data_IF_170339587150
#
_entry.id   IF_170339587150
#
_cell.length_a   1.000
_cell.length_b   1.000
_cell.length_c   1.000
_cell.angle_alpha   90.00
_cell.angle_beta   90.00
_cell.angle_gamma   90.00
#
_symmetry.space_group_name_H-M   'P 1'
#
loop_
_entity.id
_entity.type
_entity.pdbx_description
1 polymer ?
#
# COMPACT_ATOMS: atom_id res chain seq x y z
N UNK A 1 -11.35 4.70 -9.18
CA UNK A 1 -11.80 2.86 -8.56
C UNK A 1 -10.49 2.47 -7.30
N UNK A 2 -9.23 3.02 -7.59
CA UNK A 2 -8.35 2.70 -6.56
C UNK A 2 -8.67 3.65 -5.50
N UNK A 3 -8.87 5.28 -5.43
CA UNK A 3 -9.63 6.05 -4.18
C UNK A 3 -10.69 5.10 -3.26
N UNK A 4 -11.51 4.92 -4.12
CA UNK A 4 -12.88 4.43 -3.80
C UNK A 4 -12.84 3.14 -3.12
N UNK A 5 -12.07 1.86 -3.10
CA UNK A 5 -11.35 0.69 -2.72
C UNK A 5 -10.62 1.41 -0.92
N UNK A 6 -9.27 2.35 -1.35
CA UNK A 6 -8.51 3.00 -0.19
C UNK A 6 -9.45 3.70 0.85
N UNK A 7 -10.75 5.02 0.23
CA UNK A 7 -11.02 5.70 1.41
C UNK A 7 -12.19 4.61 2.15
N UNK A 8 -12.71 3.56 1.45
CA UNK A 8 -13.68 2.53 1.93
C UNK A 8 -13.08 1.44 2.85
N UNK A 9 -11.88 1.14 2.82
CA UNK A 9 -11.01 0.31 3.85
C UNK A 9 -11.02 1.02 5.08
N UNK A 10 -10.53 2.34 4.95
CA UNK A 10 -10.30 3.42 5.74
C UNK A 10 -11.19 3.43 6.71
N UNK A 11 -12.57 4.32 6.49
CA UNK A 11 -13.66 4.35 6.67
C UNK A 11 -14.24 2.89 7.23
N UNK A 12 -14.25 2.12 7.00
CA UNK A 12 -14.71 0.68 7.68
C UNK A 12 -13.93 0.39 8.86
N UNK A 13 -12.63 0.33 8.55
CA UNK A 13 -11.67 -0.17 9.71
C UNK A 13 -11.63 0.75 10.98
N UNK A 14 -11.46 2.31 10.57
CA UNK A 14 -11.31 3.53 11.15
C UNK A 14 -11.53 2.87 12.93
N UNK A 15 -12.85 3.08 13.29
CA UNK A 15 -13.83 2.41 14.17
C UNK A 15 -12.55 1.38 15.10
N UNK A 16 -11.91 0.63 14.82
CA UNK A 16 -11.44 -1.13 14.90
C UNK A 16 -9.54 -0.79 15.19
N UNK A 17 -9.27 0.66 14.86
CA UNK A 17 -7.86 0.96 15.43
C UNK A 17 -7.36 0.21 17.04
N UNK A 18 -6.13 -0.30 16.69
CA UNK A 18 -5.28 -0.73 17.66
C UNK A 18 -6.18 -2.04 18.22
N UNK A 19 -7.20 -2.53 17.67
CA UNK A 19 -8.14 -3.91 18.14
C UNK A 19 -7.85 -5.39 17.64
N UNK A 20 -7.49 -6.25 18.08
CA UNK A 20 -7.55 -7.10 17.84
C UNK A 20 -8.90 -7.39 16.88
N UNK A 21 -8.51 -8.06 15.46
CA UNK A 21 -9.81 -8.34 14.40
C UNK A 21 -10.53 -9.30 15.16
N UNK A 22 -11.55 -9.48 15.02
CA UNK A 22 -12.59 -10.83 15.15
C UNK A 22 -13.59 -11.06 14.22
N UNK A 23 -13.77 -12.19 14.11
CA UNK A 23 -14.91 -12.49 13.16
C UNK A 23 -15.82 -11.26 13.94
N UNK A 24 -16.41 -11.47 14.60
CA UNK A 24 -17.74 -10.52 14.52
C UNK A 24 -17.79 -9.36 14.18
N UNK A 25 -16.06 -8.68 14.70
CA UNK A 25 -16.05 -7.44 13.83
C UNK A 25 -15.45 -7.45 12.38
N UNK A 26 -15.15 -8.17 11.83
CA UNK A 26 -15.18 -8.14 9.90
C UNK A 26 -16.45 -8.66 9.91
N UNK A 27 -17.64 -9.63 10.32
CA UNK A 27 -19.07 -9.45 10.43
C UNK A 27 -19.86 -8.09 9.99
N UNK A 28 -19.36 -7.38 11.03
CA UNK A 28 -20.34 -6.03 11.17
C UNK A 28 -19.46 -4.90 10.06
N UNK A 29 -18.52 -4.96 9.78
CA UNK A 29 -17.48 -4.40 8.44
C UNK A 29 -18.39 -4.62 7.42
N UNK A 30 -18.69 -5.83 7.13
CA UNK A 30 -18.73 -6.66 6.38
C UNK A 30 -20.27 -5.86 5.57
N UNK A 31 -21.17 -5.79 6.97
CA UNK A 31 -22.48 -5.41 6.70
C UNK A 31 -22.52 -3.90 6.29
N UNK A 32 -21.48 -3.33 6.24
CA UNK A 32 -21.25 -1.57 5.83
C UNK A 32 -20.95 -1.45 4.71
N UNK A 33 -20.28 -2.78 4.18
CA UNK A 33 -19.30 -2.00 2.56
C UNK A 33 -20.38 -1.59 1.41
N UNK A 34 -21.60 -1.92 1.18
CA UNK A 34 -22.00 -1.73 0.25
C UNK A 34 -22.57 0.21 0.63
N UNK A 35 -23.38 0.44 1.61
CA UNK A 35 -23.29 1.65 2.15
C UNK A 35 -21.86 2.46 1.80
N UNK A 36 -21.09 2.07 2.30
CA UNK A 36 -19.87 2.67 2.21
C UNK A 36 -19.02 2.90 0.93
N UNK A 37 -18.86 1.54 0.25
CA UNK A 37 -18.41 2.18 -1.25
C UNK A 37 -19.58 2.74 -1.88
N UNK A 38 -20.35 3.13 -1.98
CA UNK A 38 -21.66 4.16 -2.61
C UNK A 38 -21.07 5.28 -2.08
N UNK A 39 -21.17 5.65 -0.97
CA UNK A 39 -20.95 6.85 -0.46
C UNK A 39 -19.49 7.15 -1.04
N UNK A 40 -18.98 6.85 -1.22
CA UNK A 40 -17.32 7.10 -1.39
C UNK A 40 -17.21 6.97 -2.75
N UNK A 41 -17.84 6.52 -4.02
CA UNK A 41 -17.82 6.63 -5.15
C UNK A 41 -18.72 7.55 -5.61
N UNK A 42 -19.78 7.84 -4.96
CA UNK A 42 -20.51 9.37 -4.60
C UNK A 42 -19.74 10.63 -4.59
N UNK A 43 -18.71 10.60 -3.60
CA UNK A 43 -18.09 11.46 -3.29
C UNK A 43 -16.51 11.84 -4.77
N UNK A 44 -16.53 10.57 -4.82
CA UNK A 44 -15.34 10.58 -5.93
C UNK A 44 -15.17 11.20 -7.17
N UNK A 45 -16.61 10.40 -8.07
CA UNK A 45 -17.28 10.44 -9.30
C UNK A 45 -18.02 11.52 -9.59
N UNK A 46 -18.85 12.29 -8.87
CA UNK A 46 -19.70 13.36 -8.99
C UNK A 46 -21.02 12.50 -9.36
N UNK A 47 -22.02 12.61 -8.69
CA UNK A 47 -23.62 11.81 -8.93
C UNK A 47 -24.05 11.57 -9.90
N UNK A 48 -23.68 12.29 -10.31
CA UNK A 48 -24.94 12.32 -12.24
C UNK A 48 -25.17 10.72 -12.79
N UNK A 49 -24.39 10.22 -12.17
CA UNK A 49 -24.82 8.34 -13.07
C UNK A 49 -24.02 7.21 -12.47
N UNK A 50 -24.18 6.81 -11.33
CA UNK A 50 -23.52 5.27 -10.86
C UNK A 50 -24.32 4.49 -11.55
N UNK A 51 -25.54 4.64 -11.98
CA UNK A 51 -26.35 2.85 -12.55
C UNK A 51 -26.21 3.19 -13.38
N UNK A 52 -25.36 3.53 -14.72
CA UNK A 52 -25.20 3.29 -15.82
C UNK A 52 -23.74 3.40 -16.40
N UNK A 53 -23.71 2.68 -17.40
CA UNK A 53 -22.21 2.62 -18.28
C UNK A 53 -20.97 2.08 -17.84
N UNK A 54 -19.67 2.99 -17.78
CA UNK A 54 -18.37 2.42 -17.35
C UNK A 54 -18.53 2.42 -15.82
N UNK A 55 -19.69 3.55 -15.20
CA UNK A 55 -19.44 3.84 -13.83
C UNK A 55 -20.13 2.57 -12.77
N UNK A 56 -21.35 1.99 -13.69
CA UNK A 56 -21.28 1.24 -12.68
C UNK A 56 -20.87 -0.39 -12.95
N UNK A 57 -20.07 -0.49 -13.96
CA UNK A 57 -19.00 -1.25 -14.00
C UNK A 57 -18.17 -0.96 -13.02
N UNK A 58 -17.10 -0.01 -12.86
CA UNK A 58 -16.42 0.32 -11.64
C UNK A 58 -17.13 0.08 -10.22
N UNK A 59 -17.91 0.88 -10.37
CA UNK A 59 -18.71 0.46 -8.78
C UNK A 59 -19.02 -1.13 -8.13
N UNK A 60 -19.12 -1.75 -9.15
CA UNK A 60 -19.78 -3.08 -8.68
C UNK A 60 -18.22 -3.67 -8.35
N UNK A 61 -17.18 -3.62 -9.29
CA UNK A 61 -15.58 -3.87 -9.37
C UNK A 61 -15.11 -3.61 -7.93
N UNK A 62 -15.23 -2.25 -7.65
CA UNK A 62 -15.18 -1.91 -6.24
C UNK A 62 -15.62 -2.98 -4.86
N UNK A 63 -16.93 -2.78 -5.23
CA UNK A 63 -17.62 -3.42 -4.14
C UNK A 63 -17.27 -5.71 -3.95
N UNK A 64 -16.77 -5.50 -4.95
CA UNK A 64 -16.40 -6.77 -5.51
C UNK A 64 -15.12 -7.15 -4.74
N UNK A 65 -14.22 -6.10 -5.04
CA UNK A 65 -12.90 -6.00 -4.25
C UNK A 65 -12.82 -5.78 -2.96
N UNK A 66 -13.74 -5.28 -2.19
CA UNK A 66 -13.89 -5.01 -0.57
C UNK A 66 -14.35 -6.37 0.03
N UNK A 67 -15.52 -6.93 -0.63
CA UNK A 67 -15.91 -7.82 0.12
C UNK A 67 -14.60 -9.11 0.03
N UNK A 68 -14.19 -9.28 -1.12
CA UNK A 68 -13.22 -10.57 -1.44
C UNK A 68 -12.39 -10.30 -0.40
N UNK A 69 -11.85 -8.80 -0.34
CA UNK A 69 -10.48 -8.87 0.91
C UNK A 69 -11.03 -9.01 2.20
N UNK A 70 -12.20 -8.78 2.57
CA UNK A 70 -12.44 -9.20 3.74
C UNK A 70 -12.86 -10.41 4.21
N UNK A 71 -13.01 -10.82 2.87
CA UNK A 71 -13.79 -12.66 2.91
C UNK A 71 -12.57 -13.02 3.34
N UNK A 72 -11.12 -12.44 3.17
CA UNK A 72 -9.80 -13.16 2.75
C UNK A 72 -9.38 -12.36 4.40
N UNK A 73 -9.47 -11.83 4.42
CA UNK A 73 -9.09 -11.16 6.12
C UNK A 73 -9.70 -12.35 7.16
N UNK A 74 -11.04 -12.29 7.06
CA UNK A 74 -12.12 -13.38 7.78
C UNK A 74 -11.21 -15.00 7.76
N UNK A 75 -11.19 -15.67 6.92
CA UNK A 75 -10.33 -16.75 6.38
C UNK A 75 -8.83 -17.05 7.57
N UNK A 76 -8.30 -15.83 6.83
CA UNK A 76 -7.05 -15.42 7.88
C UNK A 76 -7.05 -15.87 9.27
N UNK A 77 -8.08 -14.79 10.57
CA UNK A 77 -8.65 -14.67 11.51
C UNK A 77 -9.10 -16.40 11.64
N UNK A 78 -10.11 -16.96 10.81
CA UNK A 78 -10.40 -18.18 11.48
C UNK A 78 -9.09 -19.19 11.34
N UNK A 79 -8.28 -19.07 10.19
CA UNK A 79 -7.20 -20.06 10.50
C UNK A 79 -6.14 -19.84 11.60
N UNK A 80 -6.37 -18.28 12.41
CA UNK A 80 -6.02 -18.37 13.33
C UNK A 80 -4.78 -17.43 13.28
N UNK A 81 -4.79 -16.45 12.28
CA UNK A 81 -4.00 -15.07 12.50
C UNK A 81 -4.73 -14.08 13.35
N UNK A 82 -3.30 -13.64 13.93
CA UNK A 82 -3.62 -12.22 15.04
C UNK A 82 -3.70 -11.15 14.25
N UNK A 83 -4.56 -10.29 14.05
CA UNK A 83 -4.41 -8.94 13.12
C UNK A 83 -5.21 -7.84 13.93
N UNK A 84 -3.96 -6.57 14.23
CA UNK A 84 -4.43 -5.61 14.52
C UNK A 84 -3.89 -4.66 13.84
N UNK A 85 -4.91 -3.57 13.41
CA UNK A 85 -4.28 -2.40 12.26
C UNK A 85 -4.12 -1.09 13.56
N UNK A 86 -3.07 -0.85 13.14
CA UNK A 86 -2.36 0.30 14.30
C UNK A 86 -2.63 1.68 13.29
N UNK A 87 -2.63 1.70 12.31
CA UNK A 87 -3.01 3.32 11.52
C UNK A 87 -3.13 2.71 9.90
N UNK A 88 -4.03 3.61 9.51
CA UNK A 88 -4.98 3.70 8.17
C UNK A 88 -4.30 5.31 7.30
N UNK A 89 -4.38 4.86 5.99
CA UNK A 89 -3.96 6.38 5.50
C UNK A 89 -3.31 7.50 5.89
N UNK A 90 -1.95 6.87 6.53
CA UNK A 90 -0.90 7.70 7.57
C UNK A 90 -0.07 8.87 7.05
N UNK A 91 -0.71 9.70 7.32
CA UNK A 91 0.35 10.77 6.53
C UNK A 91 1.93 10.93 6.97
N UNK A 92 2.75 10.46 6.39
CA UNK A 92 4.21 10.39 6.62
C UNK A 92 4.93 11.91 5.98
N UNK A 93 6.06 12.66 6.71
CA UNK A 93 7.12 13.08 6.49
C UNK A 93 8.17 13.05 6.66
N UNK A 94 9.13 12.66 5.82
CA UNK A 94 10.63 12.60 6.10
C UNK A 94 11.58 13.48 5.45
N UNK A 95 12.50 13.92 6.51
CA UNK A 95 13.53 14.71 5.68
C UNK A 95 14.50 13.79 5.14
N UNK A 96 14.85 14.33 4.28
CA UNK A 96 16.13 13.16 3.22
C UNK A 96 17.46 14.64 3.37
N UNK A 97 17.24 15.86 2.83
CA UNK A 97 18.06 16.67 3.42
C UNK A 97 18.37 17.70 3.83
N UNK A 98 18.91 18.88 3.63
CA UNK A 98 18.13 20.09 4.94
C UNK A 98 17.20 20.91 3.97
N UNK A 99 17.26 20.22 2.47
CA UNK A 99 16.45 21.49 1.62
C UNK A 99 14.77 20.44 1.10
N UNK A 100 15.58 19.35 1.01
CA UNK A 100 14.26 17.92 0.82
C UNK A 100 14.06 16.90 1.69
N UNK A 101 12.12 17.23 1.65
CA UNK A 101 11.64 16.36 1.94
C UNK A 101 10.65 15.71 1.14
N UNK A 102 10.59 14.15 1.99
CA UNK A 102 9.56 13.21 1.26
C UNK A 102 8.70 13.16 2.31
N UNK A 103 7.23 12.89 1.29
CA UNK A 103 5.83 13.16 1.66
C UNK A 103 5.51 12.16 1.50
N UNK A 104 4.43 11.52 2.15
CA UNK A 104 3.45 10.17 1.67
C UNK A 104 2.58 10.09 2.26
N UNK A 105 1.19 8.97 2.02
CA UNK A 105 0.39 8.17 2.88
C UNK A 105 0.57 6.81 2.49
N UNK A 106 0.50 6.43 3.96
CA UNK A 106 0.75 4.84 4.21
C UNK A 106 -0.58 4.53 3.85
N UNK A 107 -1.32 3.74 3.03
CA UNK A 107 -2.85 3.03 3.39
C UNK A 107 -2.70 1.93 4.35
N UNK A 108 -1.89 1.43 5.04
CA UNK A 108 -2.74 0.43 6.35
C UNK A 108 -0.73 -0.13 7.00
N UNK A 109 -0.67 0.68 8.13
CA UNK A 109 -0.17 -0.36 9.19
C UNK A 109 -0.16 -1.37 9.83
N UNK A 110 0.15 -2.42 10.20
CA UNK A 110 -0.65 -3.16 10.82
C UNK A 110 0.54 -4.04 11.66
N UNK A 111 0.28 -5.07 12.75
CA UNK A 111 0.98 -6.32 13.12
C UNK A 111 0.10 -7.30 12.57
N UNK A 112 0.88 -8.58 12.57
CA UNK A 112 0.09 -9.74 12.14
C UNK A 112 1.23 -10.53 12.69
N UNK A 113 0.34 -11.49 13.58
CA UNK A 113 1.32 -12.38 13.97
C UNK A 113 2.91 -11.88 15.33
N UNK A 114 2.47 -10.73 15.41
CA UNK A 114 4.05 -10.34 15.82
C UNK A 114 4.81 -9.70 15.25
N UNK A 115 4.59 -9.57 13.93
CA UNK A 115 5.46 -8.60 12.35
C UNK A 115 4.76 -7.84 11.96
N UNK A 116 5.06 -6.61 12.21
CA UNK A 116 4.77 -5.37 11.47
C UNK A 116 4.76 -5.12 10.07
N UNK A 117 3.45 -4.93 9.50
CA UNK A 117 3.59 -5.11 8.03
C UNK A 117 3.45 -3.49 7.84
N UNK A 118 3.97 -2.82 6.77
CA UNK A 118 3.71 -1.43 5.70
C UNK A 118 3.44 -1.41 4.74
N UNK A 119 2.06 -1.30 4.31
CA UNK A 119 1.06 -2.04 3.69
C UNK A 119 0.26 -0.74 2.56
N UNK A 120 0.55 -1.07 1.12
CA UNK A 120 -0.43 -0.69 0.19
C UNK A 120 -1.16 -1.31 -0.43
N UNK A 121 -2.04 -1.00 -1.30
CA UNK A 121 -3.63 -1.38 -1.39
C UNK A 121 -3.44 -1.22 -2.78
N UNK A 122 -3.32 -2.28 -4.06
CA UNK A 122 -3.09 -1.97 -5.49
C UNK A 122 -4.27 -2.63 -6.04
N UNK A 123 -5.87 -1.82 -6.60
CA UNK A 123 -6.64 -2.34 -7.39
C UNK A 123 -5.98 -2.98 -8.93
N UNK A 124 -4.99 -2.67 -9.09
CA UNK A 124 -4.35 -3.31 -10.57
C UNK A 124 -3.84 -4.53 -10.11
N UNK A 125 -3.38 -5.49 -11.08
CA UNK A 125 -2.52 -6.20 -11.03
C UNK A 125 -1.17 -5.95 -10.61
N UNK A 126 -0.58 -6.63 -9.41
CA UNK A 126 0.74 -6.76 -9.08
C UNK A 126 1.20 -8.15 -9.22
N UNK A 127 2.20 -8.90 -9.03
CA UNK A 127 3.11 -9.75 -9.34
C UNK A 127 4.22 -9.90 -8.42
N UNK A 128 4.57 -10.92 -7.88
CA UNK A 128 5.25 -11.12 -6.92
C UNK A 128 7.16 -10.68 -7.91
N UNK A 129 7.13 -10.24 -8.37
CA UNK A 129 8.63 -10.19 -9.13
C UNK A 129 8.76 -8.77 -9.57
N UNK A 130 7.55 -7.85 -9.13
CA UNK A 130 7.48 -6.36 -9.26
C UNK A 130 7.91 -5.80 -7.95
N UNK A 131 8.16 -6.85 -6.98
CA UNK A 131 8.14 -6.35 -5.62
C UNK A 131 9.46 -7.41 -5.04
N UNK A 132 10.49 -7.41 -6.26
CA UNK A 132 11.59 -8.15 -5.84
C UNK A 132 12.85 -7.39 -6.35
N UNK A 133 14.01 -6.91 -5.55
CA UNK A 133 14.60 -5.79 -5.93
C UNK A 133 15.90 -7.01 -6.38
N UNK A 134 16.29 -7.32 -7.36
CA UNK A 134 17.36 -7.68 -7.90
C UNK A 134 18.91 -6.52 -8.44
N UNK A 135 18.71 -6.09 -8.67
CA UNK A 135 19.20 -4.87 -9.00
C UNK A 135 18.71 -3.50 -8.64
N UNK A 136 19.89 -2.60 -8.11
CA UNK A 136 19.69 -1.69 -7.25
C UNK A 136 19.54 -0.28 -8.53
N UNK A 137 20.25 -0.46 -9.74
CA UNK A 137 20.22 0.49 -10.82
C UNK A 137 19.01 0.48 -11.69
N UNK A 138 18.45 -1.00 -11.59
CA UNK A 138 17.00 -1.36 -11.91
C UNK A 138 15.72 -0.68 -11.43
N UNK A 139 15.59 -0.54 -10.20
CA UNK A 139 15.28 -0.03 -9.00
C UNK A 139 14.56 1.63 -9.88
N UNK A 140 15.37 2.19 -10.02
CA UNK A 140 15.36 3.67 -10.48
C UNK A 140 15.39 3.51 -11.75
N UNK A 141 15.44 2.88 -12.58
CA UNK A 141 15.85 3.02 -14.20
C UNK A 141 14.18 2.59 -14.94
N UNK A 142 14.05 1.03 -14.13
CA UNK A 142 12.82 0.45 -14.91
C UNK A 142 11.38 0.57 -13.94
N UNK A 143 11.15 1.73 -13.92
CA UNK A 143 9.69 2.24 -13.34
C UNK A 143 8.75 1.21 -13.19
N UNK A 144 8.73 0.69 -14.87
CA UNK A 144 7.28 -0.25 -14.94
C UNK A 144 6.87 -1.70 -14.44
N UNK A 145 8.29 -2.02 -13.91
CA UNK A 145 8.54 -2.98 -13.19
C UNK A 145 8.67 -2.97 -11.92
N UNK A 146 9.41 -1.83 -11.36
CA UNK A 146 10.01 -1.49 -10.28
C UNK A 146 9.08 -0.52 -9.10
N UNK A 147 8.56 0.21 -9.62
CA UNK A 147 7.52 1.22 -9.39
C UNK A 147 6.69 1.22 -7.58
N UNK A 148 6.66 -0.42 -8.03
CA UNK A 148 5.79 -0.85 -6.59
C UNK A 148 6.54 -1.08 -5.41
N UNK A 149 8.03 -1.80 -5.85
CA UNK A 149 9.05 -1.87 -4.90
C UNK A 149 9.29 -0.33 -4.40
N UNK A 150 9.62 0.49 -5.24
CA UNK A 150 10.06 1.80 -5.11
C UNK A 150 8.88 2.39 -3.87
N UNK A 151 7.67 2.40 -4.20
CA UNK A 151 6.58 2.93 -3.10
C UNK A 151 6.92 2.59 -2.15
N UNK A 152 6.85 1.04 -1.60
CA UNK A 152 6.93 0.57 -0.33
C UNK A 152 7.96 0.77 0.29
N UNK A 153 9.06 0.88 -0.61
CA UNK A 153 10.64 1.26 -0.10
C UNK A 153 10.31 2.78 0.78
N UNK A 154 10.00 3.56 -0.08
CA UNK A 154 9.88 5.25 0.03
C UNK A 154 8.98 5.18 1.36
N UNK A 155 7.66 4.48 2.09
CA UNK A 155 6.92 4.12 3.03
C UNK A 155 7.93 3.76 4.11
N UNK A 156 8.16 3.09 3.93
CA UNK A 156 9.27 2.49 5.17
C UNK A 156 10.52 3.17 5.10
N UNK A 157 11.09 4.10 4.16
CA UNK A 157 12.01 4.95 4.97
C UNK A 157 11.24 6.40 5.61
N UNK A 158 10.11 6.51 5.38
CA UNK A 158 10.04 7.78 5.61
C UNK A 158 9.47 7.36 7.35
N UNK A 159 8.77 6.05 7.44
CA UNK A 159 8.48 5.68 9.01
C UNK A 159 9.63 5.42 10.15
N UNK A 160 10.47 4.42 8.98
CA UNK A 160 12.21 4.62 9.99
C UNK A 160 12.90 5.68 10.33
N UNK A 161 12.45 6.80 9.22
CA UNK A 161 13.49 8.11 9.94
C UNK A 161 12.77 9.10 11.17
N UNK A 162 11.06 8.59 11.24
CA UNK A 162 10.95 9.15 12.34
C UNK A 162 10.48 8.73 13.41
N UNK A 163 10.28 6.97 13.46
CA UNK A 163 9.85 6.27 14.32
C UNK A 163 10.70 5.25 14.75
N UNK A 164 12.01 5.25 13.95
CA UNK A 164 12.70 3.97 13.83
C UNK A 164 12.30 2.57 13.42
N UNK A 165 13.00 1.93 12.67
CA UNK A 165 12.52 0.59 12.36
C UNK A 165 12.02 -0.11 13.21
N UNK A 166 10.92 -0.73 13.03
CA UNK A 166 10.43 -1.44 14.07
C UNK A 166 11.42 -2.83 13.50
N UNK A 167 11.39 -3.92 15.09
CA UNK A 167 12.57 -4.86 15.31
C UNK A 167 12.29 -6.24 14.01
N UNK A 168 10.68 -6.45 13.32
CA UNK A 168 10.46 -7.48 12.60
C UNK A 168 9.07 -6.71 11.67
N UNK A 169 10.10 -6.05 10.28
CA UNK A 169 8.92 -5.48 9.86
C UNK A 169 9.09 -5.76 8.70
N UNK A 170 7.77 -5.61 7.77
CA UNK A 170 7.76 -6.01 6.18
C UNK A 170 7.24 -5.54 5.72
N UNK A 171 7.63 -4.96 4.20
CA UNK A 171 6.69 -3.66 3.34
C UNK A 171 6.20 -4.81 2.25
N UNK A 172 5.24 -4.16 1.86
CA UNK A 172 4.51 -5.31 0.97
C UNK A 172 3.41 -4.27 0.36
N UNK A 173 2.68 -5.20 -0.70
CA UNK A 173 1.18 -4.80 -1.28
C UNK A 173 -0.26 -5.81 -1.04
N UNK A 174 -0.73 -5.70 -1.29
CA UNK A 174 -2.05 -6.39 -1.16
C UNK A 174 -2.45 -6.31 -2.68
N UNK A 175 -2.57 -6.97 -3.96
CA UNK A 175 -3.44 -7.02 -4.99
C UNK A 175 -4.79 -7.29 -5.00
N UNK A 176 -5.50 -6.18 -5.27
CA UNK A 176 -7.03 -6.86 -5.76
C UNK A 176 -7.59 -7.84 -6.47
N UNK A 177 -6.91 -7.13 -7.56
CA UNK A 177 -6.79 -8.27 -9.14
C UNK A 177 -6.25 -9.52 -8.66
N UNK A 178 -5.02 -9.56 -7.82
CA UNK A 178 -4.88 -10.69 -7.86
C UNK A 178 -4.60 -11.32 -6.32
N UNK A 179 -5.71 -11.44 -5.65
CA UNK A 179 -5.90 -11.65 -4.16
C UNK A 179 -5.49 -12.47 -3.72
N UNK A 180 -5.56 -14.05 -4.45
CA UNK A 180 -4.85 -15.13 -3.91
C UNK A 180 -3.59 -15.02 -3.56
N UNK A 181 -2.98 -14.55 -4.28
CA UNK A 181 -1.19 -14.21 -3.73
C UNK A 181 -0.79 -13.72 -2.31
N UNK A 182 -2.41 -13.08 -1.95
CA UNK A 182 -1.99 -12.74 0.09
C UNK A 182 -0.90 -11.28 -0.39
N UNK A 183 -0.73 -11.50 0.76
CA UNK A 183 0.41 -10.18 0.84
C UNK A 183 1.65 -10.51 0.39
N UNK A 184 1.74 -9.62 -0.77
CA UNK A 184 3.16 -9.20 -1.62
C UNK A 184 4.50 -8.81 -0.83
N UNK A 185 5.29 -9.54 -0.46
CA UNK A 185 6.33 -9.08 0.40
C UNK A 185 6.93 -8.48 -0.46
N UNK A 186 7.89 -7.07 -0.26
CA UNK A 186 9.26 -6.51 -0.91
C UNK A 186 10.18 -7.86 -0.26
N UNK A 187 11.02 -7.94 -1.44
CA UNK A 187 12.04 -9.06 -0.88
C UNK A 187 13.49 -8.62 -1.68
N UNK A 188 14.38 -8.46 -1.07
CA UNK A 188 16.13 -8.02 -1.51
C UNK A 188 16.30 -9.12 -1.55
N UNK A 189 17.65 -10.18 -2.17
CA UNK A 189 18.30 -11.20 -1.97
C UNK A 189 17.83 -12.31 -1.11
N UNK A 190 16.47 -12.46 -1.17
CA UNK A 190 15.73 -13.60 -0.19
C UNK A 190 15.30 -13.07 0.84
N UNK A 191 15.53 -11.96 1.59
CA UNK A 191 15.01 -11.65 2.71
C UNK A 191 14.21 -11.06 2.41
N UNK A 192 13.04 -10.81 3.45
CA UNK A 192 11.71 -10.21 2.95
C UNK A 192 11.24 -9.28 4.39
N UNK A 193 12.20 -9.72 5.37
CA UNK A 193 12.29 -8.47 6.68
C UNK A 193 13.04 -6.74 6.25
N UNK A 194 12.70 -5.94 6.67
CA UNK A 194 13.74 -4.75 6.25
C UNK A 194 15.13 -4.76 7.38
N UNK A 195 15.79 -4.33 6.91
CA UNK A 195 17.04 -4.13 7.59
C UNK A 195 17.47 -2.47 7.15
N UNK A 196 17.99 -2.00 8.30
CA UNK A 196 18.71 -0.49 8.39
C UNK A 196 19.42 -0.22 6.77
N UNK A 197 20.49 -1.92 6.81
CA UNK A 197 21.04 -1.10 5.58
C UNK A 197 20.54 -1.73 4.07
N UNK A 198 19.64 -2.23 4.41
CA UNK A 198 18.20 -2.03 3.06
C UNK A 198 17.94 -0.79 3.03
N UNK A 199 17.37 -0.20 3.90
CA UNK A 199 17.07 1.26 3.46
C UNK A 199 17.73 2.52 3.38
N UNK A 200 19.35 2.40 4.23
CA UNK A 200 20.54 3.31 3.59
C UNK A 200 20.60 3.32 1.92
N UNK A 201 20.86 1.79 1.76
CA UNK A 201 20.61 1.68 0.23
C UNK A 201 19.70 2.07 -0.50
N UNK A 202 18.97 2.07 -0.48
CA UNK A 202 17.30 2.94 -0.88
C UNK A 202 17.71 4.31 -0.95
N UNK A 203 17.70 4.81 -0.26
CA UNK A 203 18.45 6.04 0.32
C UNK A 203 19.03 6.88 -0.57
N UNK A 204 20.08 6.29 -0.61
CA UNK A 204 21.38 6.49 -1.80
C UNK A 204 20.36 6.32 -2.97
N UNK A 205 20.63 5.89 -3.54
CA UNK A 205 19.50 5.37 -4.89
C UNK A 205 17.81 6.44 -4.78
N UNK A 206 17.61 6.64 -3.94
CA UNK A 206 16.57 7.75 -3.99
C UNK A 206 17.10 9.29 -3.89
N UNK A 207 18.31 9.85 -3.38
CA UNK A 207 19.21 10.85 -3.52
C UNK A 207 19.34 10.81 -4.86
N UNK A 208 19.99 9.90 -5.38
CA UNK A 208 20.76 9.89 -7.13
C UNK A 208 19.57 10.21 -8.02
N UNK A 209 18.32 10.01 -7.95
CA UNK A 209 17.21 10.09 -8.50
C UNK A 209 16.55 11.16 -8.40
N UNK A 210 16.61 11.99 -6.98
CA UNK A 210 16.39 13.73 -6.54
C UNK A 210 17.74 14.71 -7.28
N UNK A 211 18.67 14.11 -6.94
CA UNK A 211 20.09 15.03 -8.23
C UNK A 211 19.85 15.04 -9.34
N UNK A 212 19.69 13.75 -10.53
CA UNK A 212 19.15 14.08 -11.84
C UNK A 212 17.99 14.47 -11.58
N UNK A 213 16.51 15.01 -10.96
CA UNK A 213 15.63 15.73 -11.18
C UNK A 213 15.65 17.15 -10.77
N UNK A 214 16.74 17.16 -10.21
CA UNK A 214 17.33 18.85 -9.23
C UNK A 214 18.65 19.60 -10.70
N UNK A 215 18.96 18.25 -11.87
CA UNK A 215 20.28 18.95 -12.06
C UNK A 215 19.28 19.41 -13.65
N UNK A 216 20.03 20.51 -14.01
CA UNK A 216 19.27 21.64 -14.81
C UNK A 216 19.91 21.56 -16.43
N UNK A 217 21.06 20.25 -16.64
CA UNK A 217 21.56 19.90 -17.73
C UNK A 217 21.07 18.59 -18.01
N UNK A 218 20.57 18.15 -17.20
CA UNK A 218 19.46 17.16 -17.42
C UNK A 218 18.06 17.04 -18.07
N UNK A 219 17.62 17.13 -19.43
CA UNK A 219 16.31 17.06 -20.04
C UNK A 219 15.67 15.98 -19.20
N UNK A 220 14.37 16.35 -18.79
CA UNK A 220 13.19 15.46 -18.77
C UNK A 220 12.98 14.70 -20.11
N UNK A 221 13.20 13.17 -19.80
CA UNK A 221 12.73 12.22 -20.96
C UNK A 221 10.96 11.64 -20.29
N UNK A 222 10.60 11.59 -21.34
CA UNK A 222 9.17 10.89 -21.15
C UNK A 222 9.93 9.03 -21.16
N UNK A 223 9.97 8.75 -20.23
CA UNK A 223 9.95 7.36 -20.40
C UNK A 223 8.79 6.24 -20.88
N UNK A 224 9.06 5.25 -21.92
CA UNK A 224 8.28 4.26 -22.09
C UNK A 224 7.66 3.57 -21.33
N UNK A 225 6.04 3.41 -20.52
CA UNK A 225 5.18 3.33 -20.13
C UNK A 225 4.39 1.76 -20.87
#
# INVERSE_FOLDING_TARGET
MGTVVHETLDQLYQPYLNTQLSKPILQAIRAKVDAEVSLQFEKNYNAVNIKTGKNLIIFNVAKQFVHNFLNQELQRIEAGDEIIIKALEAKHVAQLTPEIKLKGTVDRIDAVNGITRILDYKTGKVEKGQLVIKDWDELITDYKKQSKAFQVLCYALMITKNEGLPANCEAGIISFKNLKSGFLKLTEDRNTILSQELLQTFEKYLLLLIDELLNIDIPFMEKEV
#
